data_IF_929607499191
#
_entry.id   IF_929607499191
#
_cell.length_a   1.000
_cell.length_b   1.000
_cell.length_c   1.000
_cell.angle_alpha   90.00
_cell.angle_beta   90.00
_cell.angle_gamma   90.00
#
_symmetry.space_group_name_H-M   'P 1'
#
loop_
_entity.id
_entity.type
_entity.pdbx_description
1 polymer ?
#
# COMPACT_ATOMS: atom_id res chain seq x y z
N UNK A 1 32.94 51.78 31.18
CA UNK A 1 32.91 49.94 31.27
C UNK A 1 31.63 49.25 30.50
N UNK A 2 31.10 49.84 29.70
CA UNK A 2 29.78 49.55 29.39
C UNK A 2 29.65 49.46 28.22
N UNK A 3 30.31 48.67 27.01
CA UNK A 3 30.04 48.71 25.33
C UNK A 3 30.45 47.46 24.80
N UNK A 4 30.31 46.19 25.65
CA UNK A 4 30.86 45.20 25.17
C UNK A 4 29.43 43.96 25.14
N UNK A 5 28.39 44.07 25.59
CA UNK A 5 27.26 43.33 25.78
C UNK A 5 26.58 43.42 24.47
N UNK A 6 26.23 44.34 23.53
CA UNK A 6 24.99 44.09 22.70
C UNK A 6 25.46 43.54 21.28
N UNK A 7 26.44 43.60 21.09
CA UNK A 7 27.33 42.75 19.75
C UNK A 7 26.96 41.12 20.10
N UNK A 8 27.54 40.59 21.20
CA UNK A 8 27.55 39.41 21.21
C UNK A 8 26.32 38.84 21.08
N UNK A 9 24.71 39.49 22.10
CA UNK A 9 23.46 38.65 22.07
C UNK A 9 23.20 38.90 20.83
N UNK A 10 23.38 40.13 20.06
CA UNK A 10 22.55 40.02 18.41
C UNK A 10 23.13 38.79 17.70
N UNK A 11 25.42 38.55 17.87
CA UNK A 11 25.10 37.32 17.29
C UNK A 11 25.00 35.88 17.63
N UNK A 12 24.33 35.69 18.70
CA UNK A 12 23.77 34.92 19.13
C UNK A 12 22.47 34.85 18.88
N UNK A 13 21.60 35.75 18.96
CA UNK A 13 20.61 35.83 17.71
C UNK A 13 20.11 35.30 16.23
N UNK A 14 21.23 35.86 15.88
CA UNK A 14 21.78 35.75 14.00
C UNK A 14 21.82 34.13 14.45
N UNK A 15 22.72 33.81 15.41
CA UNK A 15 22.98 32.14 14.77
C UNK A 15 22.04 31.13 15.54
N UNK A 16 21.08 31.47 16.41
CA UNK A 16 19.82 30.58 16.58
C UNK A 16 18.84 30.56 15.86
N UNK A 17 17.89 32.24 14.79
CA UNK A 17 17.93 31.86 13.59
C UNK A 17 18.40 30.89 12.85
N UNK A 18 19.47 30.97 12.49
CA UNK A 18 20.08 30.24 11.39
C UNK A 18 20.24 28.98 11.70
N UNK A 19 20.49 28.40 12.79
CA UNK A 19 19.75 27.02 13.30
C UNK A 19 18.44 26.73 13.31
N UNK A 20 18.02 27.19 13.32
CA UNK A 20 16.14 27.32 12.88
C UNK A 20 15.85 26.80 12.31
N UNK A 21 16.27 28.08 11.10
CA UNK A 21 15.93 27.78 9.47
C UNK A 21 16.58 26.50 8.87
N UNK A 22 17.92 26.07 9.46
CA UNK A 22 19.10 25.00 8.97
C UNK A 22 17.85 23.69 9.36
N UNK A 23 17.02 23.84 10.35
CA UNK A 23 16.11 22.26 10.55
C UNK A 23 14.57 22.87 9.91
N UNK A 24 14.23 23.41 9.57
CA UNK A 24 12.77 23.83 8.16
C UNK A 24 13.48 23.38 6.87
N UNK A 25 14.60 23.14 6.46
CA UNK A 25 14.68 22.27 5.23
C UNK A 25 14.94 20.57 5.77
N UNK A 26 14.20 19.89 4.83
CA UNK A 26 13.79 18.19 4.61
C UNK A 26 15.56 17.74 5.22
N UNK A 27 15.60 16.72 5.74
CA UNK A 27 17.20 16.33 6.30
C UNK A 27 17.24 16.06 5.06
N UNK A 28 18.59 16.61 4.27
CA UNK A 28 18.93 16.74 2.82
C UNK A 28 19.14 15.67 1.76
N UNK A 29 18.03 15.51 1.37
CA UNK A 29 17.92 14.15 0.47
C UNK A 29 19.75 13.93 -0.20
N UNK A 30 20.50 14.44 -0.54
CA UNK A 30 21.69 14.01 -1.09
C UNK A 30 22.61 13.24 0.28
N UNK A 31 22.05 13.41 1.51
CA UNK A 31 22.64 12.61 2.71
C UNK A 31 22.31 11.07 2.68
N UNK A 32 20.78 10.98 2.66
CA UNK A 32 20.11 9.61 1.78
C UNK A 32 20.80 8.98 0.76
N UNK A 33 20.73 9.80 -0.03
CA UNK A 33 21.83 9.29 -1.17
C UNK A 33 23.60 8.94 -0.98
N UNK A 34 23.75 9.14 -0.12
CA UNK A 34 25.42 9.25 -0.09
C UNK A 34 25.74 7.90 -0.41
N UNK A 35 27.05 7.71 -0.94
CA UNK A 35 28.05 5.99 -1.05
C UNK A 35 28.04 5.64 0.54
N UNK A 36 28.26 6.53 1.18
CA UNK A 36 28.45 5.84 2.86
C UNK A 36 27.70 5.37 3.31
N UNK A 37 27.31 4.33 4.56
CA UNK A 37 26.54 3.34 4.84
C UNK A 37 26.18 4.34 6.14
N UNK A 38 27.48 4.79 6.95
CA UNK A 38 26.67 4.95 8.17
C UNK A 38 26.40 6.85 7.73
N UNK A 39 26.86 7.43 6.91
CA UNK A 39 26.13 8.42 6.26
C UNK A 39 23.85 8.56 6.25
N UNK A 40 24.06 7.50 5.47
CA UNK A 40 22.71 7.15 5.02
C UNK A 40 21.67 6.77 6.51
N UNK A 41 22.47 5.56 7.03
CA UNK A 41 22.12 5.49 8.66
C UNK A 41 21.87 6.36 9.44
N UNK A 42 22.49 7.45 9.40
CA UNK A 42 22.18 8.61 10.49
C UNK A 42 21.22 9.36 9.82
N UNK A 43 21.16 9.41 8.27
CA UNK A 43 19.84 10.48 7.65
C UNK A 43 18.55 9.79 8.08
N UNK A 44 18.46 8.38 7.82
CA UNK A 44 17.13 7.92 7.98
C UNK A 44 16.74 7.76 9.12
N UNK A 45 17.60 8.05 10.48
CA UNK A 45 16.96 7.91 11.96
C UNK A 45 17.28 9.85 12.31
N UNK A 46 17.62 10.40 11.34
CA UNK A 46 17.35 11.77 11.64
C UNK A 46 16.04 12.18 11.12
N UNK A 47 16.02 11.75 9.69
CA UNK A 47 14.51 11.50 9.09
C UNK A 47 13.48 11.16 10.62
N UNK A 48 13.54 9.36 10.74
CA UNK A 48 12.30 8.81 11.57
C UNK A 48 12.25 10.15 12.55
N UNK A 49 13.19 10.77 13.39
CA UNK A 49 13.08 11.51 14.38
C UNK A 49 12.63 13.15 13.96
N UNK A 50 12.24 13.50 12.48
CA UNK A 50 11.59 15.21 11.78
C UNK A 50 10.45 14.29 11.72
N UNK A 51 10.05 13.24 11.19
CA UNK A 51 8.42 12.80 10.56
C UNK A 51 8.08 12.60 11.93
N UNK A 52 8.17 11.92 12.99
CA UNK A 52 7.61 12.19 14.79
C UNK A 52 7.09 13.33 15.25
N UNK A 53 7.69 14.26 14.57
CA UNK A 53 7.38 15.76 15.37
C UNK A 53 6.72 16.48 14.40
N UNK A 54 4.98 16.33 14.74
CA UNK A 54 4.08 17.32 14.17
C UNK A 54 4.05 18.51 13.70
N UNK A 55 4.85 19.41 14.49
CA UNK A 55 4.51 20.73 14.27
C UNK A 55 6.01 21.13 12.76
N UNK A 56 6.57 20.26 12.88
CA UNK A 56 7.36 20.10 11.74
C UNK A 56 7.36 19.60 10.35
N UNK A 57 6.63 18.12 10.61
CA UNK A 57 6.47 17.10 9.63
C UNK A 57 5.46 17.48 8.35
N UNK A 58 4.90 18.59 8.42
CA UNK A 58 4.50 19.13 6.76
C UNK A 58 5.63 19.53 5.47
N UNK A 59 5.17 18.72 4.73
CA UNK A 59 6.00 19.01 3.33
C UNK A 59 5.62 19.08 2.44
N UNK A 60 5.66 20.31 1.69
CA UNK A 60 5.74 21.04 0.71
C UNK A 60 6.17 19.52 -0.52
N UNK A 61 4.99 19.35 -1.58
CA UNK A 61 5.35 18.43 -2.69
C UNK A 61 6.91 18.92 -3.02
N UNK A 62 7.26 19.93 -3.95
CA UNK A 62 9.02 19.69 -4.02
C UNK A 62 10.01 18.96 -3.27
N UNK A 63 9.60 19.26 -1.88
CA UNK A 63 10.45 18.89 -0.68
C UNK A 63 9.90 17.37 -0.22
N UNK A 64 8.97 16.60 -0.45
CA UNK A 64 8.51 15.34 -0.29
C UNK A 64 9.01 14.70 -1.86
N UNK A 65 9.10 14.91 -2.76
CA UNK A 65 9.67 14.96 -4.30
C UNK A 65 11.50 14.75 -3.91
N UNK A 66 12.12 15.56 -2.94
CA UNK A 66 13.40 15.32 -3.03
C UNK A 66 13.80 14.43 -2.45
N UNK A 67 13.24 14.29 -1.24
CA UNK A 67 13.27 13.11 -0.08
C UNK A 67 12.95 12.32 -0.34
N UNK A 68 12.08 11.76 -1.13
CA UNK A 68 11.83 10.40 -1.87
C UNK A 68 12.91 9.71 -2.43
N UNK A 69 13.24 11.12 -3.62
CA UNK A 69 14.38 10.93 -4.33
C UNK A 69 15.29 10.37 -3.94
N UNK A 70 15.92 11.06 -2.47
CA UNK A 70 16.80 10.73 -1.88
C UNK A 70 17.01 9.02 -1.16
N UNK A 71 15.68 8.91 -1.16
CA UNK A 71 15.65 7.67 -0.24
C UNK A 71 15.65 6.74 -1.19
N UNK A 72 14.93 6.76 -2.50
CA UNK A 72 15.04 5.45 -3.63
C UNK A 72 16.38 5.38 -4.05
N UNK A 73 16.86 6.44 -4.03
CA UNK A 73 18.54 5.99 -4.03
C UNK A 73 19.53 5.86 -3.13
N UNK A 74 18.85 6.04 -1.95
CA UNK A 74 19.71 5.05 -0.76
C UNK A 74 19.45 3.73 -0.51
N UNK A 75 18.23 3.72 -0.83
CA UNK A 75 17.75 2.13 -1.14
C UNK A 75 18.73 1.23 -2.17
N UNK A 76 18.86 2.17 -3.45
CA UNK A 76 19.60 1.07 -4.68
C UNK A 76 20.93 0.79 -4.02
N UNK A 77 21.48 2.07 -3.44
CA UNK A 77 23.05 1.97 -2.75
C UNK A 77 22.93 0.54 -1.69
N UNK A 78 21.93 0.04 -1.40
CA UNK A 78 21.80 -1.46 -0.50
C UNK A 78 22.26 -2.72 -1.16
N UNK A 79 23.37 -3.07 -0.82
CA UNK A 79 23.39 -4.53 -1.71
C UNK A 79 23.39 -5.76 -0.99
N UNK A 80 23.47 -5.85 0.55
CA UNK A 80 23.94 -6.77 0.90
C UNK A 80 22.35 -7.28 1.73
N UNK A 81 21.53 -8.61 1.30
CA UNK A 81 20.43 -9.00 1.36
C UNK A 81 20.11 -8.14 2.74
N UNK A 82 20.37 -8.86 4.27
CA UNK A 82 19.59 -8.48 5.27
C UNK A 82 19.55 -7.33 5.48
N UNK A 83 20.72 -6.53 5.04
CA UNK A 83 20.59 -5.24 5.12
C UNK A 83 19.10 -4.34 4.39
N UNK A 84 19.02 -5.01 3.06
CA UNK A 84 17.90 -4.65 2.19
C UNK A 84 16.41 -4.50 3.02
N UNK A 85 16.29 -6.33 3.44
CA UNK A 85 15.89 -6.48 4.23
C UNK A 85 15.29 -5.85 6.03
N UNK A 86 16.10 -5.43 6.72
CA UNK A 86 15.93 -4.49 7.65
C UNK A 86 15.59 -3.24 6.89
N UNK A 87 16.34 -2.22 5.92
CA UNK A 87 16.11 -1.09 5.74
C UNK A 87 15.00 -1.13 4.83
N UNK A 88 14.04 -2.23 4.30
CA UNK A 88 12.90 -2.04 4.04
C UNK A 88 12.15 -1.94 4.90
N UNK A 89 12.15 -2.29 6.39
CA UNK A 89 11.29 -2.51 7.38
C UNK A 89 11.30 -0.98 7.45
N UNK A 90 12.35 -0.38 8.02
CA UNK A 90 12.31 0.68 8.51
C UNK A 90 12.20 1.95 8.09
N UNK A 91 12.47 1.92 6.38
CA UNK A 91 11.33 2.58 5.60
C UNK A 91 9.65 2.84 5.46
N UNK A 92 9.35 1.78 5.70
CA UNK A 92 8.22 1.13 5.85
C UNK A 92 7.30 1.31 6.90
N UNK A 93 7.93 1.67 8.13
CA UNK A 93 7.70 1.97 9.36
C UNK A 93 7.35 3.29 9.53
N UNK A 94 8.28 3.97 8.83
CA UNK A 94 7.74 5.64 8.71
C UNK A 94 6.60 6.02 8.66
N UNK A 95 5.45 5.44 8.11
CA UNK A 95 4.58 5.35 7.71
C UNK A 95 3.65 5.05 9.00
N UNK A 96 4.12 4.50 9.46
CA UNK A 96 3.91 4.38 11.34
C UNK A 96 4.35 5.23 12.40
N UNK A 97 5.35 5.74 12.01
CA UNK A 97 6.18 6.75 13.01
C UNK A 97 5.43 8.11 12.99
N UNK A 98 5.01 8.41 11.90
CA UNK A 98 4.16 9.59 11.81
C UNK A 98 3.30 9.51 12.25
N UNK A 99 2.86 10.69 13.01
CA UNK A 99 2.08 10.73 14.38
C UNK A 99 0.39 11.06 13.34
N UNK A 100 0.31 11.96 12.65
CA UNK A 100 -0.72 12.15 12.08
C UNK A 100 -1.25 11.30 11.12
N UNK A 101 -2.11 10.96 10.81
CA UNK A 101 -2.42 10.20 9.53
C UNK A 101 -2.78 11.15 7.56
N UNK A 102 -2.74 12.35 7.83
CA UNK A 102 -2.72 13.15 6.87
C UNK A 102 -1.23 13.33 6.53
N UNK A 103 -0.25 13.60 7.64
CA UNK A 103 1.08 13.40 6.87
C UNK A 103 1.73 12.35 6.67
N UNK A 104 1.31 10.92 7.38
CA UNK A 104 1.51 9.70 6.78
C UNK A 104 0.90 9.24 5.69
N UNK A 105 -0.32 9.91 4.78
CA UNK A 105 -0.56 9.47 3.80
C UNK A 105 0.02 10.43 3.04
N UNK A 106 0.38 11.56 3.12
CA UNK A 106 0.96 12.22 1.81
C UNK A 106 2.75 11.89 2.10
N UNK A 107 3.52 11.26 3.25
CA UNK A 107 4.32 10.24 2.61
C UNK A 107 4.47 9.17 2.39
N UNK A 108 3.05 8.50 2.02
CA UNK A 108 2.76 7.04 1.01
C UNK A 108 2.74 7.92 -0.24
N UNK A 109 2.35 8.71 -0.70
CA UNK A 109 1.91 9.51 -1.68
C UNK A 109 3.12 9.71 -2.94
N UNK A 110 3.68 10.14 -1.97
CA UNK A 110 5.53 10.34 -2.26
C UNK A 110 6.06 9.17 -2.86
N UNK A 111 5.98 8.14 -1.70
CA UNK A 111 6.24 7.11 -1.76
C UNK A 111 5.84 6.37 -3.16
N UNK A 112 4.45 6.05 -3.70
CA UNK A 112 4.06 5.83 -5.07
C UNK A 112 4.27 6.29 -6.57
N UNK A 113 4.42 8.09 -5.89
CA UNK A 113 4.75 8.56 -7.23
C UNK A 113 6.70 8.64 -7.54
N UNK A 114 7.42 8.29 -6.76
CA UNK A 114 8.61 7.81 -6.67
C UNK A 114 8.87 6.49 -7.59
N UNK A 115 7.94 5.43 -6.85
CA UNK A 115 8.04 4.64 -7.74
C UNK A 115 7.41 4.17 -8.78
N UNK A 116 6.48 4.82 -8.87
CA UNK A 116 5.84 4.66 -10.43
C UNK A 116 6.74 5.60 -11.57
N UNK A 117 7.10 6.64 -11.02
CA UNK A 117 8.46 7.14 -12.05
C UNK A 117 9.58 6.45 -12.39
N UNK A 118 10.35 5.75 -11.06
CA UNK A 118 11.12 5.74 -11.42
C UNK A 118 11.14 3.60 -11.94
N UNK A 119 10.56 3.66 -12.02
CA UNK A 119 10.02 1.82 -12.09
C UNK A 119 10.78 1.30 -12.80
N UNK A 120 10.69 1.88 -14.11
CA UNK A 120 11.16 1.54 -15.69
C UNK A 120 12.86 1.22 -15.41
N UNK A 121 13.38 2.24 -14.79
CA UNK A 121 14.87 2.59 -14.91
C UNK A 121 15.17 1.59 -13.70
N UNK A 122 14.36 0.66 -13.28
CA UNK A 122 15.07 -0.09 -12.32
C UNK A 122 15.43 -1.39 -13.09
N UNK A 123 17.22 -1.80 -13.12
CA UNK A 123 17.59 -2.76 -13.37
C UNK A 123 16.98 -4.46 -13.18
N UNK A 124 17.58 -5.43 -13.82
CA UNK A 124 17.30 -6.59 -13.29
C UNK A 124 17.66 -6.97 -12.00
N UNK A 125 18.96 -7.05 -11.88
CA UNK A 125 19.75 -7.03 -10.41
C UNK A 125 18.95 -6.71 -8.85
N UNK A 126 18.48 -5.39 -9.53
CA UNK A 126 17.79 -4.41 -8.21
C UNK A 126 16.55 -4.89 -7.75
N UNK A 127 15.56 -5.59 -9.05
CA UNK A 127 14.44 -5.08 -9.17
C UNK A 127 13.82 -6.50 -7.90
N UNK A 128 14.14 -7.05 -7.27
CA UNK A 128 13.55 -8.18 -6.15
C UNK A 128 13.76 -7.14 -4.57
N UNK A 129 14.59 -6.57 -4.61
CA UNK A 129 14.58 -5.59 -3.56
C UNK A 129 13.24 -4.58 -3.18
N UNK A 130 12.84 -3.76 -4.92
CA UNK A 130 12.08 -3.25 -4.68
C UNK A 130 10.96 -3.99 -4.75
N UNK A 131 10.54 -5.09 -4.98
CA UNK A 131 9.56 -5.96 -4.87
C UNK A 131 9.00 -5.78 -3.58
N UNK A 132 10.68 -6.27 -2.66
CA UNK A 132 10.00 -6.66 -1.32
C UNK A 132 10.02 -4.82 -0.77
N UNK A 133 10.59 -3.98 -1.04
CA UNK A 133 10.21 -2.78 -0.52
C UNK A 133 8.34 -2.35 -0.73
N UNK A 134 7.76 -2.48 -2.23
CA UNK A 134 6.50 -1.93 -2.09
C UNK A 134 5.88 -3.09 -1.35
N UNK A 135 6.24 -4.61 -1.08
CA UNK A 135 5.51 -5.64 0.07
C UNK A 135 5.22 -4.69 1.39
N UNK A 136 6.37 -4.32 1.73
CA UNK A 136 6.47 -3.46 3.48
C UNK A 136 5.96 -2.59 3.35
N UNK A 137 5.56 -1.87 2.08
CA UNK A 137 4.77 -0.52 2.33
C UNK A 137 3.27 -1.14 2.22
N UNK A 138 2.99 -1.42 1.53
CA UNK A 138 1.89 -2.18 1.07
C UNK A 138 1.15 -2.52 3.01
N UNK A 139 2.35 -3.50 3.18
CA UNK A 139 1.66 -3.48 4.41
C UNK A 139 1.71 -2.53 5.66
N UNK A 140 2.12 -1.92 5.56
CA UNK A 140 2.73 -0.64 6.71
C UNK A 140 1.11 0.16 6.32
N UNK A 141 0.91 0.17 5.28
CA UNK A 141 -0.45 1.08 5.02
C UNK A 141 -1.68 0.52 5.71
N UNK A 142 -1.63 -0.82 5.74
CA UNK A 142 -2.86 -1.71 6.18
C UNK A 142 -2.91 -1.50 7.34
N UNK A 143 -1.51 -1.60 8.40
CA UNK A 143 -0.76 -1.20 9.40
C UNK A 143 -1.45 0.65 9.92
N UNK A 144 -1.69 1.36 9.26
CA UNK A 144 -1.64 2.76 9.64
C UNK A 144 -3.46 2.64 9.44
N UNK A 145 -3.59 2.05 8.26
CA UNK A 145 -5.53 2.23 8.54
C UNK A 145 -6.54 2.00 9.57
N UNK A 146 -5.57 0.12 9.82
CA UNK A 146 -5.80 -0.05 11.16
C UNK A 146 -5.64 0.77 12.44
N UNK A 147 -4.70 1.37 12.63
CA UNK A 147 -4.25 2.41 13.67
C UNK A 147 -5.18 3.48 13.55
N UNK A 148 -6.11 3.97 12.19
CA UNK A 148 -6.75 4.78 12.10
C UNK A 148 -8.49 4.03 12.42
N UNK A 149 -8.33 3.48 12.63
CA UNK A 149 -10.28 2.33 12.83
C UNK A 149 -10.44 2.48 11.64
N UNK A 150 -9.82 2.03 9.97
CA UNK A 150 -10.53 2.33 9.40
C UNK A 150 -11.21 3.31 8.94
N UNK A 151 -11.05 4.09 9.62
CA UNK A 151 -10.98 6.07 9.29
C UNK A 151 -11.78 6.10 7.93
N UNK A 152 -13.03 6.64 7.60
CA UNK A 152 -13.77 6.66 6.00
C UNK A 152 -12.96 7.36 5.25
N UNK A 153 -12.24 8.54 5.65
CA UNK A 153 -11.50 10.15 5.14
C UNK A 153 -10.22 9.34 4.58
N UNK A 154 -9.75 8.89 5.89
CA UNK A 154 -7.86 7.71 5.72
C UNK A 154 -8.55 6.80 4.74
N UNK A 155 -8.82 6.04 4.41
CA UNK A 155 -9.45 4.77 3.11
C UNK A 155 -9.78 5.43 2.06
N UNK A 156 -10.39 6.64 1.84
CA UNK A 156 -10.96 7.54 0.38
C UNK A 156 -9.31 8.01 -0.09
N UNK A 157 -8.53 8.79 1.20
CA UNK A 157 -6.84 9.35 0.64
C UNK A 157 -6.44 8.56 0.11
N UNK A 158 -5.87 6.98 1.18
CA UNK A 158 -5.56 5.95 0.33
C UNK A 158 -5.99 5.32 -0.88
N UNK A 159 -7.27 5.60 -1.38
CA UNK A 159 -7.39 4.66 -2.48
C UNK A 159 -7.49 5.84 -3.59
N UNK A 160 -7.12 6.94 -3.63
CA UNK A 160 -7.27 8.32 -3.98
C UNK A 160 -5.77 7.95 -4.00
N UNK A 161 -4.71 8.30 -3.05
CA UNK A 161 -3.19 7.59 -3.70
C UNK A 161 -2.80 6.45 -4.64
N UNK A 162 -3.48 5.54 -4.66
CA UNK A 162 -3.55 4.48 -5.39
C UNK A 162 -4.19 4.50 -6.79
N UNK A 163 -5.33 5.43 -6.95
CA UNK A 163 -5.60 5.83 -8.39
C UNK A 163 -5.70 6.82 -9.30
N UNK A 164 -4.98 7.92 -8.67
CA UNK A 164 -4.93 9.04 -8.79
C UNK A 164 -3.57 9.33 -9.98
N UNK A 165 -3.21 10.14 -10.43
CA UNK A 165 -2.64 10.46 -11.36
C UNK A 165 -0.85 10.21 -10.74
N UNK A 166 0.07 9.63 -11.01
CA UNK A 166 0.97 8.98 -10.43
C UNK A 166 1.19 7.51 -9.37
N UNK A 167 -0.38 7.50 -9.03
CA UNK A 167 -0.46 5.97 -8.49
C UNK A 167 -0.66 4.93 -9.35
N UNK A 168 -0.11 3.77 -8.29
CA UNK A 168 0.54 2.72 -9.36
C UNK A 168 -0.36 1.85 -9.63
N UNK A 169 -1.86 1.97 -9.95
CA UNK A 169 -3.02 1.76 -10.46
C UNK A 169 -3.85 2.18 -11.22
N UNK A 170 -3.56 3.62 -11.37
CA UNK A 170 -4.39 4.54 -12.34
C UNK A 170 -4.83 4.07 -13.55
N UNK A 171 -5.78 4.18 -13.85
CA UNK A 171 -6.29 3.29 -14.93
C UNK A 171 -6.52 3.91 -16.50
N UNK A 172 -6.55 5.17 -15.88
CA UNK A 172 -6.15 6.33 -17.03
C UNK A 172 -5.03 6.77 -17.98
N UNK A 173 -3.58 6.09 -16.55
CA UNK A 173 -2.37 6.86 -16.83
C UNK A 173 -1.47 5.71 -17.40
N UNK A 174 -0.99 6.07 -18.73
CA UNK A 174 -0.40 4.92 -19.29
C UNK A 174 0.95 4.76 -18.84
N UNK A 175 1.43 5.86 -18.29
CA UNK A 175 2.79 5.35 -17.64
C UNK A 175 3.15 4.93 -16.54
N UNK A 176 2.05 4.61 -16.07
CA UNK A 176 1.84 3.38 -14.72
C UNK A 176 2.69 2.10 -15.55
N UNK A 177 3.99 1.91 -15.34
CA UNK A 177 4.28 0.69 -15.25
C UNK A 177 3.68 -0.92 -14.57
N UNK A 178 2.94 -1.39 -15.52
CA UNK A 178 2.10 -2.88 -15.88
C UNK A 178 2.59 -3.49 -14.59
N UNK A 179 4.00 -3.52 -14.85
CA UNK A 179 4.85 -4.67 -13.55
C UNK A 179 3.99 -4.70 -12.31
N UNK A 180 4.39 -3.26 -11.88
CA UNK A 180 4.71 -2.51 -10.81
C UNK A 180 2.88 -2.72 -9.96
N UNK A 181 1.60 -2.46 -10.70
CA UNK A 181 0.26 -2.87 -10.74
C UNK A 181 0.20 -4.65 -10.82
N UNK A 182 0.65 -5.20 -11.41
CA UNK A 182 0.34 -6.77 -11.52
C UNK A 182 1.52 -7.33 -10.55
N UNK A 183 2.41 -6.66 -9.62
CA UNK A 183 2.88 -6.83 -7.92
C UNK A 183 2.22 -6.61 -7.13
N UNK A 184 1.38 -5.28 -7.12
CA UNK A 184 0.47 -5.13 -6.35
C UNK A 184 -0.71 -5.88 -6.14
N UNK A 185 -1.34 -6.27 -7.74
CA UNK A 185 -2.49 -7.18 -7.21
C UNK A 185 -1.83 -8.37 -6.95
N UNK A 186 -0.28 -8.92 -6.40
CA UNK A 186 -0.26 -10.32 -6.87
C UNK A 186 0.20 -10.47 -4.42
N UNK A 187 -0.02 -9.05 -4.07
CA UNK A 187 0.31 -9.42 -2.74
C UNK A 187 -0.70 -8.63 -1.68
N UNK A 188 -1.68 -8.16 -2.69
CA UNK A 188 -2.65 -7.27 -1.59
C UNK A 188 -3.50 -7.66 -0.63
N UNK A 189 -4.17 -8.60 -1.20
CA UNK A 189 -5.29 -9.73 0.24
C UNK A 189 -4.01 -10.40 0.99
N UNK A 190 -2.70 -10.58 0.81
CA UNK A 190 -1.73 -11.29 1.43
C UNK A 190 -1.22 -10.38 2.37
N UNK A 191 -0.84 -9.01 2.53
CA UNK A 191 -0.53 -8.00 3.28
C UNK A 191 -1.54 -7.35 4.01
N UNK A 192 -2.72 -7.47 3.43
CA UNK A 192 -3.83 -6.84 4.25
C UNK A 192 -4.04 -8.24 5.39
N UNK A 193 -4.23 -9.34 4.72
CA UNK A 193 -4.05 -10.62 5.62
C UNK A 193 -3.52 -10.99 7.27
N UNK A 194 -1.70 -10.44 6.95
CA UNK A 194 -0.39 -10.18 7.68
C UNK A 194 -0.99 -8.60 8.24
N UNK A 195 -1.36 -7.92 8.07
CA UNK A 195 -1.70 -6.93 8.67
C UNK A 195 -2.70 -7.01 10.01
N UNK A 196 -3.95 -7.61 9.37
CA UNK A 196 -4.81 -8.03 10.40
C UNK A 196 -4.60 -8.97 11.79
N UNK A 197 -3.33 -9.74 11.25
CA UNK A 197 -3.26 -10.84 12.28
C UNK A 197 -1.91 -10.50 12.94
N UNK A 198 -1.00 -9.03 13.00
CA UNK A 198 -0.26 -8.14 13.69
C UNK A 198 -0.60 -7.42 14.64
N UNK A 199 -2.34 -7.08 14.25
CA UNK A 199 -2.84 -6.13 15.74
C UNK A 199 -2.77 -6.51 16.95
N UNK A 200 -1.85 -5.96 18.20
CA UNK A 200 -2.05 -5.58 19.55
C UNK A 200 -3.31 -5.87 19.84
N UNK A 201 -4.06 -5.33 19.72
CA UNK A 201 -6.03 -5.20 20.14
C UNK A 201 -6.46 -5.56 19.04
N UNK A 202 -8.21 -6.38 19.11
CA UNK A 202 -8.70 -7.09 17.71
C UNK A 202 -8.77 -5.92 17.36
N UNK A 203 -8.27 -5.57 15.62
CA UNK A 203 -8.59 -4.51 15.32
C UNK A 203 -10.40 -4.48 15.00
N UNK A 204 -10.82 -3.26 14.58
CA UNK A 204 -12.18 -3.39 13.56
C UNK A 204 -11.88 -4.07 12.25
N UNK A 205 -13.30 -4.78 12.14
CA UNK A 205 -13.13 -5.39 11.04
C UNK A 205 -12.75 -4.47 9.68
N UNK A 206 -12.06 -5.42 8.49
CA UNK A 206 -11.62 -4.24 7.01
C UNK A 206 -13.02 -4.30 6.33
N UNK A 207 -13.03 -2.79 5.98
CA UNK A 207 -14.15 -2.42 4.66
C UNK A 207 -13.42 -3.20 3.86
N UNK A 208 -13.90 -4.09 3.49
CA UNK A 208 -13.02 -4.97 2.10
C UNK A 208 -13.86 -4.41 0.77
N UNK A 209 -15.05 -4.12 0.58
CA UNK A 209 -15.11 -3.25 -0.64
C UNK A 209 -14.57 -2.04 -0.99
N UNK A 210 -14.49 -1.05 -0.01
CA UNK A 210 -13.59 0.38 0.07
C UNK A 210 -11.95 -0.44 0.36
N UNK A 211 -11.53 -1.15 0.12
CA UNK A 211 -9.65 -1.74 0.32
C UNK A 211 -9.98 -2.04 -1.10
N UNK A 212 -10.62 -3.22 -1.42
CA UNK A 212 -10.89 -3.35 -2.76
C UNK A 212 -11.16 -2.52 -4.21
N UNK A 213 -11.48 -1.16 -3.67
CA UNK A 213 -12.36 -0.74 -4.88
C UNK A 213 -10.99 -0.32 -5.87
N UNK A 214 -10.01 0.39 -6.05
CA UNK A 214 -9.25 0.49 -6.38
C UNK A 214 -8.75 -0.34 -7.65
N UNK A 215 -8.67 -1.58 -7.70
CA UNK A 215 -8.58 -3.12 -8.15
C UNK A 215 -10.08 -3.38 -9.20
N UNK A 216 -10.95 -3.19 -8.50
CA UNK A 216 -12.64 -3.59 -9.43
C UNK A 216 -12.59 -2.07 -10.49
N UNK A 217 -12.02 -0.78 -10.08
CA UNK A 217 -11.92 0.08 -10.62
C UNK A 217 -11.04 0.00 -11.62
N UNK A 218 -9.56 -0.06 -12.02
CA UNK A 218 -8.89 -1.14 -12.59
C UNK A 218 -8.89 -2.29 -13.51
N UNK A 219 -10.10 -2.73 -13.34
CA UNK A 219 -10.30 -4.02 -14.24
C UNK A 219 -11.46 -3.36 -14.38
N UNK A 220 -12.13 -2.48 -14.38
CA UNK A 220 -13.60 -1.94 -14.87
C UNK A 220 -13.15 -0.97 -16.14
N UNK A 221 -11.85 -0.52 -16.06
CA UNK A 221 -11.21 0.63 -16.91
C UNK A 221 -10.37 0.64 -17.91
N UNK A 222 -9.17 -0.63 -17.36
CA UNK A 222 -7.80 -1.15 -17.86
C UNK A 222 -8.28 -0.92 -19.48
N UNK A 223 -7.71 -0.84 -20.27
CA UNK A 223 -7.39 -0.75 -22.21
C UNK A 223 -6.87 -2.44 -22.65
N UNK A 224 -5.73 -3.29 -21.34
CA UNK A 224 -5.52 -4.12 -22.41
C UNK A 224 -6.65 -5.19 -21.03
N UNK A 225 -6.97 -6.59 -22.14
CA UNK A 225 -7.10 -7.62 -21.50
C UNK A 225 -6.48 -8.45 -20.88
N UNK A 226 -4.85 -8.42 -20.79
CA UNK A 226 -3.68 -8.83 -20.16
C UNK A 226 -3.85 -8.58 -18.93
N UNK A 227 -4.11 -7.18 -18.59
CA UNK A 227 -4.26 -6.56 -17.09
C UNK A 227 -5.74 -6.85 -16.41
N UNK A 228 -6.66 -7.12 -16.88
CA UNK A 228 -7.64 -7.63 -15.92
C UNK A 228 -7.78 -8.86 -16.14
N UNK A 229 -6.74 -9.93 -17.05
CA UNK A 229 -7.02 -11.09 -16.70
C UNK A 229 -6.18 -11.49 -15.17
N UNK A 230 -4.87 -10.86 -15.12
CA UNK A 230 -3.96 -10.54 -14.38
C UNK A 230 -4.62 -10.45 -12.60
N UNK A 231 -5.43 -9.01 -13.05
CA UNK A 231 -6.29 -8.65 -11.70
C UNK A 231 -7.29 -9.83 -11.14
N UNK A 232 -7.71 -10.30 -11.83
CA UNK A 232 -8.84 -11.43 -11.83
C UNK A 232 -8.22 -12.34 -11.30
N UNK A 233 -6.99 -13.33 -12.11
CA UNK A 233 -6.46 -14.15 -11.30
C UNK A 233 -5.68 -14.30 -10.23
N UNK A 234 -4.87 -13.07 -9.35
CA UNK A 234 -3.89 -12.74 -9.05
C UNK A 234 -4.72 -12.14 -7.59
N UNK A 235 -6.30 -11.31 -7.58
CA UNK A 235 -6.38 -10.63 -6.52
C UNK A 235 -7.98 -11.17 -6.58
N UNK A 236 -9.16 -11.09 -7.21
CA UNK A 236 -10.52 -11.59 -7.35
C UNK A 236 -10.54 -12.39 -6.88
N UNK A 237 -10.51 -13.83 -7.68
CA UNK A 237 -10.75 -15.02 -7.69
C UNK A 237 -10.19 -15.85 -5.97
N UNK A 238 -8.97 -15.56 -6.20
CA UNK A 238 -8.05 -16.24 -4.43
C UNK A 238 -8.95 -15.76 -3.49
N UNK A 239 -9.86 -14.35 -3.70
CA UNK A 239 -10.37 -13.34 -2.61
C UNK A 239 -11.39 -13.95 -2.29
N UNK A 240 -12.37 -14.54 -3.51
CA UNK A 240 -13.40 -14.89 -3.54
C UNK A 240 -13.92 -16.38 -3.40
N UNK A 241 -12.87 -17.45 -3.47
CA UNK A 241 -12.29 -18.21 -3.33
C UNK A 241 -12.10 -18.71 -1.53
N UNK A 242 -11.52 -17.67 -1.12
CA UNK A 242 -11.36 -17.87 0.36
C UNK A 242 -12.59 -17.51 0.78
N UNK A 243 -13.19 -16.64 0.60
CA UNK A 243 -14.89 -16.36 0.92
C UNK A 243 -15.96 -17.00 0.75
N UNK A 244 -15.32 -18.22 0.39
CA UNK A 244 -16.62 -19.03 -0.11
C UNK A 244 -16.81 -20.13 0.93
N UNK A 245 -17.84 -20.95 1.38
CA UNK A 245 -18.15 -21.81 1.63
C UNK A 245 -16.90 -22.91 2.04
N UNK A 246 -17.06 -23.57 3.17
CA UNK A 246 -15.76 -24.39 2.69
C UNK A 246 -16.44 -25.89 2.36
N UNK A 247 -16.46 -26.10 1.53
CA UNK A 247 -16.76 -27.32 0.97
C UNK A 247 -16.41 -28.66 1.02
N UNK A 248 -17.67 -29.58 1.91
CA UNK A 248 -16.81 -31.05 2.17
C UNK A 248 -16.28 -31.82 1.40
N UNK A 249 -15.96 -31.96 0.43
CA UNK A 249 -15.82 -32.36 -1.28
C UNK A 249 -14.53 -31.26 -1.70
N UNK A 250 -13.16 -31.49 -0.86
CA UNK A 250 -12.01 -31.09 -1.20
C UNK A 250 -11.22 -32.96 -1.76
N UNK A 251 -11.60 -32.94 -2.60
CA UNK A 251 -10.81 -34.03 -3.50
C UNK A 251 -9.35 -33.71 -3.98
N UNK A 252 -8.31 -33.96 -4.09
CA UNK A 252 -7.34 -33.89 -4.17
C UNK A 252 -6.69 -33.32 -5.23
N UNK A 253 -5.80 -32.06 -5.33
CA UNK A 253 -5.66 -31.07 -6.74
C UNK A 253 -5.05 -32.44 -7.90
N UNK A 254 -5.18 -32.34 -8.86
CA UNK A 254 -4.14 -33.12 -9.63
C UNK A 254 -3.00 -32.51 -10.10
N UNK A 255 -1.96 -33.27 -9.54
CA UNK A 255 -0.43 -32.09 -9.97
C UNK A 255 -0.13 -31.86 -11.56
N UNK A 256 -0.17 -30.65 -11.54
CA UNK A 256 0.43 -30.06 -12.85
C UNK A 256 0.71 -28.41 -12.52
N UNK A 257 0.29 -27.74 -11.70
CA UNK A 257 0.53 -26.76 -11.01
C UNK A 257 1.50 -26.28 -9.55
N UNK A 258 2.12 -27.23 -9.15
CA UNK A 258 3.16 -26.70 -7.94
C UNK A 258 4.01 -26.09 -8.09
N UNK A 259 4.69 -24.93 -8.08
CA UNK A 259 5.11 -23.99 -7.49
C UNK A 259 5.36 -22.90 -7.22
N UNK A 260 5.50 -22.63 -6.06
CA UNK A 260 6.16 -21.15 -5.38
C UNK A 260 4.77 -20.95 -4.55
N UNK A 261 3.77 -22.05 -3.58
CA UNK A 261 3.28 -21.38 -2.29
C UNK A 261 3.41 -22.80 -2.10
N UNK A 262 4.20 -22.23 -0.76
CA UNK A 262 4.63 -23.43 0.36
C UNK A 262 3.35 -23.33 1.05
N UNK A 263 2.19 -23.67 1.23
CA UNK A 263 1.04 -23.19 2.04
C UNK A 263 0.59 -24.88 1.90
N UNK A 264 1.22 -25.36 3.45
CA UNK A 264 0.54 -26.74 4.23
C UNK A 264 -0.78 -26.30 4.23
N UNK A 265 -1.37 -27.87 3.90
CA UNK A 265 -2.77 -28.58 4.25
C UNK A 265 -3.79 -27.65 3.57
N UNK A 266 -3.98 -27.50 2.56
CA UNK A 266 -5.69 -27.35 2.04
C UNK A 266 -6.30 -25.61 3.39
N UNK A 267 -5.39 -25.38 4.09
CA UNK A 267 -5.83 -23.99 4.92
C UNK A 267 -6.32 -23.26 3.72
N UNK A 268 -7.29 -22.09 4.66
CA UNK A 268 -7.67 -20.76 3.35
C UNK A 268 -6.51 -19.74 3.35
N UNK A 269 -6.22 -19.76 2.54
CA UNK A 269 -5.27 -18.59 2.36
C UNK A 269 -4.85 -16.94 2.87
N UNK A 270 -6.10 -16.54 3.47
CA UNK A 270 -6.91 -15.41 3.97
C UNK A 270 -7.49 -15.63 5.27
N UNK A 271 -6.85 -16.19 6.33
CA UNK A 271 -7.88 -16.37 7.30
C UNK A 271 -8.32 -15.44 8.51
N UNK A 272 -7.33 -14.30 8.48
CA UNK A 272 -7.88 -13.11 8.84
C UNK A 272 -8.46 -12.47 8.39
N UNK A 273 -8.35 -12.06 6.79
CA UNK A 273 -9.40 -11.47 6.65
C UNK A 273 -10.68 -11.66 6.34
N UNK A 274 -10.70 -13.70 6.21
CA UNK A 274 -12.13 -13.99 5.82
C UNK A 274 -12.86 -14.10 7.81
N UNK A 275 -12.11 -14.02 8.75
CA UNK A 275 -12.03 -14.10 9.93
C UNK A 275 -12.59 -12.36 10.61
N UNK A 276 -12.20 -11.22 10.05
CA UNK A 276 -11.69 -10.41 10.88
C UNK A 276 -12.36 -9.10 9.54
N UNK A 277 -13.36 -9.36 8.56
CA UNK A 277 -14.14 -8.08 7.48
C UNK A 277 -15.39 -7.21 7.67
N UNK A 278 -15.64 -6.70 7.06
CA UNK A 278 -16.84 -6.07 6.93
C UNK A 278 -16.81 -5.71 5.39
N UNK A 279 -18.13 -5.54 5.24
CA UNK A 279 -18.66 -5.05 3.67
C UNK A 279 -17.61 -3.44 3.60
N UNK A 280 -18.51 -2.51 3.82
CA UNK A 280 -18.02 -1.37 4.18
C UNK A 280 -17.94 -0.55 5.07
N UNK A 281 -19.03 -0.49 6.32
CA UNK A 281 -18.43 0.60 7.43
C UNK A 281 -18.51 -0.17 8.64
N UNK A 282 -16.99 -0.82 9.63
CA UNK A 282 -16.74 -1.61 10.04
C UNK A 282 -17.45 -1.23 11.83
N UNK A 283 -17.51 0.02 11.84
CA UNK A 283 -18.17 0.66 13.66
C UNK A 283 -19.51 0.15 13.44
N UNK A 284 -20.84 0.13 12.09
CA UNK A 284 -22.10 -0.05 12.21
C UNK A 284 -22.04 -1.58 11.97
N UNK A 285 -21.36 -2.14 10.79
CA UNK A 285 -21.42 -3.73 10.17
C UNK A 285 -20.91 -5.03 11.41
N UNK A 286 -20.00 -4.04 12.09
CA UNK A 286 -19.30 -5.43 12.85
C UNK A 286 -18.78 -6.29 11.33
N UNK A 287 -18.40 -7.65 12.00
CA UNK A 287 -17.78 -8.46 11.62
C UNK A 287 -18.82 -9.35 10.09
N UNK A 288 -18.76 -9.28 9.09
CA UNK A 288 -19.55 -10.33 8.58
C UNK A 288 -19.11 -11.13 7.85
N UNK A 289 -20.04 -12.38 7.51
CA UNK A 289 -19.91 -13.99 7.50
C UNK A 289 -19.00 -13.75 5.81
N UNK A 290 -18.46 -14.95 5.87
CA UNK A 290 -17.48 -15.50 4.70
C UNK A 290 -18.54 -15.24 3.34
N UNK A 291 -19.20 -16.56 3.35
CA UNK A 291 -20.23 -16.31 1.74
C UNK A 291 -21.23 -14.91 2.05
N UNK A 292 -21.64 -14.39 2.98
CA UNK A 292 -22.27 -13.34 3.23
C UNK A 292 -21.68 -12.09 2.58
N UNK A 293 -20.45 -11.96 2.62
CA UNK A 293 -19.66 -10.84 2.35
C UNK A 293 -19.28 -11.02 0.94
N UNK A 294 -18.85 -12.26 0.49
CA UNK A 294 -18.55 -12.63 -1.02
C UNK A 294 -19.54 -12.12 -2.01
N UNK A 295 -20.94 -12.37 -1.63
CA UNK A 295 -22.08 -12.06 -2.04
C UNK A 295 -22.58 -10.80 -2.16
N UNK A 296 -22.20 -10.07 -1.39
CA UNK A 296 -22.29 -8.58 -1.46
C UNK A 296 -20.89 -7.82 -2.09
N UNK A 297 -19.71 -8.28 -2.20
CA UNK A 297 -18.67 -8.46 -3.05
C UNK A 297 -19.08 -8.46 -5.00
N UNK A 298 -19.62 -9.72 -4.82
CA UNK A 298 -19.89 -10.19 -6.11
C UNK A 298 -21.01 -8.88 -6.98
N UNK A 299 -21.97 -8.44 -5.83
CA UNK A 299 -22.64 -7.40 -6.26
C UNK A 299 -22.05 -5.85 -6.73
N UNK A 300 -20.82 -5.53 -5.79
CA UNK A 300 -20.21 -4.67 -6.27
C UNK A 300 -19.52 -4.81 -7.44
N UNK A 301 -18.99 -6.12 -8.14
CA UNK A 301 -18.60 -6.11 -9.42
C UNK A 301 -19.57 -5.98 -10.12
N UNK A 302 -20.77 -6.48 -10.03
CA UNK A 302 -21.96 -5.96 -10.96
C UNK A 302 -22.43 -4.36 -11.22
N UNK A 303 -22.61 -4.13 -9.74
CA UNK A 303 -22.64 -2.63 -9.77
C UNK A 303 -21.52 -1.45 -10.58
N UNK A 304 -20.43 -2.03 -10.21
CA UNK A 304 -19.59 -0.87 -11.29
C UNK A 304 -19.27 -2.12 -12.56
N UNK A 305 -19.25 -2.76 -12.99
CA UNK A 305 -19.83 -3.23 -14.80
C UNK A 305 -21.01 -2.56 -15.57
N UNK A 306 -22.09 -2.22 -14.82
CA UNK A 306 -23.08 -1.15 -15.13
C UNK A 306 -22.53 -0.03 -15.45
N UNK A 307 -21.45 0.29 -15.02
CA UNK A 307 -21.06 2.00 -15.32
C UNK A 307 -21.16 2.76 -16.15
N UNK A 308 -21.35 3.64 -16.77
CA UNK A 308 -20.66 4.43 -17.81
C UNK A 308 -18.94 4.37 -18.88
N UNK A 309 -18.61 4.58 -17.26
CA UNK A 309 -16.72 4.50 -17.38
C UNK A 309 -16.09 2.68 -17.97
N UNK A 310 -17.06 1.69 -17.09
CA UNK A 310 -16.64 0.61 -17.42
C UNK A 310 -16.78 0.02 -19.08
N UNK A 311 -15.45 -0.11 -19.61
CA UNK A 311 -15.23 -0.45 -20.96
C UNK A 311 -15.78 -1.70 -21.34
N UNK A 312 -16.59 -1.69 -22.35
CA UNK A 312 -17.79 -2.96 -22.58
C UNK A 312 -16.81 -4.20 -22.71
N UNK A 313 -15.67 -4.31 -23.25
CA UNK A 313 -14.77 -5.28 -23.68
C UNK A 313 -14.31 -6.19 -21.84
N UNK A 314 -14.53 -5.08 -21.12
CA UNK A 314 -13.99 -5.46 -19.45
C UNK A 314 -15.57 -6.09 -18.91
N UNK A 315 -16.62 -5.29 -19.10
CA UNK A 315 -18.05 -5.19 -18.30
C UNK A 315 -18.47 -6.61 -18.37
N UNK A 316 -18.35 -7.38 -19.87
CA UNK A 316 -18.70 -8.77 -20.21
C UNK A 316 -17.81 -9.67 -19.31
N UNK A 317 -16.67 -9.51 -19.23
CA UNK A 317 -16.17 -10.22 -18.38
C UNK A 317 -16.62 -10.10 -16.51
N UNK A 318 -16.69 -8.93 -16.17
CA UNK A 318 -16.97 -8.52 -14.74
C UNK A 318 -18.07 -9.39 -15.21
N UNK A 319 -19.08 -9.00 -15.18
CA UNK A 319 -20.56 -9.89 -15.39
C UNK A 319 -20.44 -11.56 -15.53
N UNK A 320 -19.99 -11.79 -16.26
CA UNK A 320 -18.89 -13.34 -16.11
C UNK A 320 -18.53 -13.73 -14.41
N UNK A 321 -17.97 -13.02 -13.98
CA UNK A 321 -17.49 -13.40 -12.65
C UNK A 321 -18.26 -13.38 -11.86
N UNK A 322 -19.15 -12.19 -12.05
CA UNK A 322 -20.47 -12.34 -11.16
C UNK A 322 -21.45 -13.20 -11.53
N UNK A 323 -21.65 -13.60 -12.33
CA UNK A 323 -22.67 -15.00 -12.62
C UNK A 323 -21.95 -16.41 -12.45
N UNK A 324 -20.75 -16.36 -12.34
CA UNK A 324 -19.72 -17.68 -11.81
C UNK A 324 -20.20 -17.83 -10.60
N UNK A 325 -19.78 -16.58 -9.92
CA UNK A 325 -20.30 -16.45 -8.36
C UNK A 325 -21.71 -16.77 -7.89
N UNK A 326 -22.50 -16.35 -8.32
CA UNK A 326 -23.67 -16.28 -8.23
C UNK A 326 -24.43 -17.88 -8.56
N UNK A 327 -23.76 -18.80 -9.58
CA UNK A 327 -24.26 -19.88 -9.75
C UNK A 327 -23.61 -21.25 -8.70
N UNK A 328 -22.44 -20.50 -8.03
CA UNK A 328 -21.93 -21.35 -7.12
C UNK A 328 -22.63 -21.11 -5.63
N UNK A 329 -23.91 -20.46 -5.79
CA UNK A 329 -24.73 -20.35 -4.40
C UNK A 329 -25.97 -20.85 -4.68
N UNK A 330 -26.45 -21.51 -5.90
CA UNK A 330 -27.84 -21.76 -6.00
C UNK A 330 -28.49 -23.61 -6.32
N UNK A 331 -27.75 -23.84 -4.88
CA UNK A 331 -27.97 -25.18 -4.48
C UNK A 331 -28.63 -25.48 -3.14
N UNK A 332 -28.81 -24.51 -2.47
CA UNK A 332 -29.17 -24.51 -1.00
C UNK A 332 -30.50 -23.27 -0.59
N UNK A 333 -31.67 -23.85 -1.51
CA UNK A 333 -32.79 -23.93 -1.65
C UNK A 333 -33.89 -25.02 -1.15
#
# INVERSE_FOLDING_TARGET
MESNHSTDSQLVGLRNKNLSAAMSSPPLGKFLASTEKKTRDKAIKNLSLFLSNDSRNDLSKPDMDKLWKGIFYGFWMSDKPLVQQALATELADLVLTITTTSSSLAFLRGFWEMMVREWNGIDRLRIDKYYMLVRRFVNASFRRLIRAEWDRDACAEYNDILMAAGGPICPSDLKVPTSLAYHLADIYIEELDKALATSTSPPLPAPLHTIIKPFLSLAAQTPTSVTYKRIQAALLNPLFSALSSPSQDDEPPTQKRARLTATTNGANPYPNVVSSSCYDDPKTEGKVDGPALRKKLLRAVFEIASQPETRDANRRKMYALWKDGADDEGDDD
#
